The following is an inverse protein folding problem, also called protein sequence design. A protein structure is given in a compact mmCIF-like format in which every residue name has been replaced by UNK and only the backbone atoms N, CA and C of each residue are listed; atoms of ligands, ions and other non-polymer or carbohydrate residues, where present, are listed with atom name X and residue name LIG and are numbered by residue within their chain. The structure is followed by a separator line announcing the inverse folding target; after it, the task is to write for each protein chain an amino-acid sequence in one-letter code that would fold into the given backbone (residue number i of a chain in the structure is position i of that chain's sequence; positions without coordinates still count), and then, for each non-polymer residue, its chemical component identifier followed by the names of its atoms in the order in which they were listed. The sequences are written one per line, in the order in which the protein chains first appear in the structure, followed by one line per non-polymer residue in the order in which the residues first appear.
data_IF_088502379522
#
_entry.id   IF_088502379522
#
_cell.length_a   1.000
_cell.length_b   1.000
_cell.length_c   1.000
_cell.angle_alpha   90.00
_cell.angle_beta   90.00
_cell.angle_gamma   90.00
#
_symmetry.space_group_name_H-M   'P 1'
#
loop_
_entity.id
_entity.type
_entity.pdbx_description
1 polymer ?
#
# COMPACT_ATOMS: atom_id res chain seq x y z
N UNK A 1 -30.20 1.83 -5.43
CA UNK A 1 -28.86 1.26 -6.20
C UNK A 1 -27.92 1.27 -5.23
N UNK A 2 -27.31 0.53 -4.72
CA UNK A 2 -26.36 0.67 -3.84
C UNK A 2 -25.04 0.37 -4.81
N UNK A 3 -24.43 1.53 -4.70
CA UNK A 3 -22.68 1.93 -5.49
C UNK A 3 -21.83 0.92 -4.49
N UNK A 4 -21.19 -0.41 -4.92
CA UNK A 4 -20.11 -0.21 -4.02
C UNK A 4 -18.72 0.40 -4.31
N UNK A 5 -19.24 0.63 -3.43
CA UNK A 5 -17.39 1.69 -2.93
C UNK A 5 -16.66 0.74 -3.06
N UNK A 6 -15.36 1.21 -3.89
CA UNK A 6 -13.70 0.58 -4.11
C UNK A 6 -13.39 0.36 -2.56
N UNK A 7 -13.20 -0.59 -1.83
CA UNK A 7 -12.71 -1.14 -0.77
C UNK A 7 -11.70 -0.77 -0.20
N UNK A 8 -11.75 0.23 0.90
CA UNK A 8 -10.44 0.78 1.90
C UNK A 8 -10.39 0.33 3.43
N UNK A 9 -9.26 -0.25 3.72
CA UNK A 9 -9.09 -0.65 5.03
C UNK A 9 -7.91 0.46 5.79
N UNK A 10 -8.40 1.46 6.54
CA UNK A 10 -7.33 2.22 7.08
C UNK A 10 -6.91 1.38 8.27
N UNK A 11 -5.43 1.57 8.85
CA UNK A 11 -4.61 1.71 9.25
C UNK A 11 -3.87 2.94 9.95
N UNK A 12 -4.20 3.49 11.05
CA UNK A 12 -3.09 4.44 11.58
C UNK A 12 -1.79 4.61 11.38
N UNK A 13 -0.80 5.57 11.31
CA UNK A 13 0.09 6.02 12.32
C UNK A 13 0.55 6.54 13.18
N UNK A 14 1.74 6.38 13.84
CA UNK A 14 2.20 7.44 14.69
C UNK A 14 2.59 8.82 14.39
N UNK A 15 2.17 9.72 15.09
CA UNK A 15 2.67 11.18 15.60
C UNK A 15 1.82 11.89 14.11
N UNK A 16 0.86 11.78 13.65
CA UNK A 16 0.09 12.64 12.56
C UNK A 16 -1.22 12.50 12.48
N UNK A 17 -2.46 12.62 11.67
CA UNK A 17 -3.79 12.54 11.38
C UNK A 17 -3.87 11.57 10.37
N UNK A 18 -2.28 11.53 9.63
CA UNK A 18 -2.05 10.50 8.71
C UNK A 18 -2.38 8.97 8.12
N UNK A 19 -2.86 8.51 7.78
CA UNK A 19 -3.78 7.12 7.56
C UNK A 19 -3.24 6.58 6.08
N UNK A 20 -2.72 5.01 6.50
CA UNK A 20 -2.41 4.29 5.17
C UNK A 20 -3.67 2.97 5.37
N UNK A 21 -3.99 3.55 3.74
CA UNK A 21 -5.21 2.91 3.27
C UNK A 21 -4.88 1.49 2.45
N UNK A 22 -5.36 0.34 3.32
CA UNK A 22 -4.85 -0.76 2.47
C UNK A 22 -5.93 -1.50 1.18
N UNK A 23 -5.90 -1.51 0.34
CA UNK A 23 -6.94 -1.78 -0.87
C UNK A 23 -6.10 -2.81 -2.07
N UNK A 24 -7.44 -3.29 -2.25
CA UNK A 24 -7.37 -4.08 -3.76
C UNK A 24 -6.15 -3.45 -5.40
N UNK A 25 -6.54 -4.02 -5.90
CA UNK A 25 -5.67 -3.28 -7.42
C UNK A 25 -7.30 -2.25 -7.58
N UNK A 26 -6.96 -1.08 -7.50
CA UNK A 26 -8.40 -0.20 -8.67
C UNK A 26 -8.42 -0.44 -10.17
N UNK A 27 -10.01 -0.51 -10.23
CA UNK A 27 -10.63 -1.23 -11.31
C UNK A 27 -10.28 -2.90 -11.53
N UNK A 28 -9.95 -3.67 -10.33
CA UNK A 28 -10.22 -4.90 -10.42
C UNK A 28 -11.40 -5.49 -9.57
N UNK A 29 -12.05 -4.62 -8.97
CA UNK A 29 -13.66 -5.30 -8.42
C UNK A 29 -14.71 -4.13 -8.88
N UNK A 30 -15.97 -4.02 -8.45
CA UNK A 30 -17.04 -3.57 -9.27
C UNK A 30 -17.23 -2.45 -9.67
N UNK A 31 -16.15 -1.36 -9.05
CA UNK A 31 -15.83 -0.44 -10.16
C UNK A 31 -14.65 -0.33 -11.53
N UNK A 32 -15.07 0.76 -12.10
CA UNK A 32 -13.66 1.02 -12.89
C UNK A 32 -12.46 1.71 -12.49
N UNK A 33 -11.48 1.83 -13.38
CA UNK A 33 -10.26 2.26 -12.62
C UNK A 33 -10.57 3.74 -12.30
N UNK A 34 -11.12 4.68 -12.94
CA UNK A 34 -11.09 6.06 -12.59
C UNK A 34 -12.40 6.37 -11.52
N UNK A 35 -13.14 5.44 -11.59
CA UNK A 35 -14.52 5.13 -10.37
C UNK A 35 -13.92 4.90 -9.01
N UNK A 36 -12.79 4.33 -8.51
CA UNK A 36 -11.64 3.46 -7.53
C UNK A 36 -10.87 4.64 -7.56
N UNK A 37 -10.29 5.33 -8.14
CA UNK A 37 -9.22 6.50 -8.31
C UNK A 37 -9.81 7.96 -7.68
N UNK A 38 -11.21 7.73 -7.80
CA UNK A 38 -12.09 9.09 -7.49
C UNK A 38 -12.37 8.63 -5.94
N UNK A 39 -13.05 7.12 -5.56
CA UNK A 39 -13.17 6.87 -4.03
C UNK A 39 -12.22 7.33 -2.99
N UNK A 40 -10.48 6.38 -3.87
CA UNK A 40 -9.70 6.72 -2.84
C UNK A 40 -9.03 8.28 -2.75
N UNK A 41 -8.99 9.27 -3.80
CA UNK A 41 -8.65 10.36 -3.71
C UNK A 41 -10.11 11.12 -2.76
N UNK A 42 -11.27 10.71 -2.59
CA UNK A 42 -11.86 11.26 -1.64
C UNK A 42 -12.04 11.27 -0.03
N UNK A 43 -11.67 9.84 -0.45
CA UNK A 43 -10.96 8.99 0.63
C UNK A 43 -9.87 9.77 1.72
N UNK A 44 -9.38 10.56 0.92
CA UNK A 44 -7.83 11.47 1.58
C UNK A 44 -6.75 11.17 1.05
N UNK A 45 -7.02 10.09 0.33
CA UNK A 45 -5.37 9.76 -0.22
C UNK A 45 -4.50 10.93 -1.37
N UNK A 46 -3.42 11.18 -1.12
CA UNK A 46 -2.39 12.14 -2.02
C UNK A 46 -1.74 11.20 -2.62
N UNK A 47 -1.06 10.20 -2.38
CA UNK A 47 -0.47 9.27 -3.07
C UNK A 47 -0.83 7.70 -3.35
N UNK A 48 -0.52 6.78 -4.40
CA UNK A 48 -1.74 5.74 -4.19
C UNK A 48 0.42 4.82 -4.71
N UNK A 49 0.77 4.12 -4.28
CA UNK A 49 1.62 2.66 -3.51
C UNK A 49 1.02 1.55 -4.44
N UNK A 50 1.81 1.16 -5.57
CA UNK A 50 1.35 0.22 -6.31
C UNK A 50 2.66 -0.52 -6.65
N UNK A 51 2.06 -2.07 -5.49
CA UNK A 51 3.26 -3.22 -5.55
C UNK A 51 2.64 -4.28 -7.00
N UNK A 52 2.16 -4.26 -7.22
CA UNK A 52 2.35 -5.43 -8.75
C UNK A 52 3.21 -5.07 -9.54
N UNK A 53 3.84 -5.81 -9.89
CA UNK A 53 4.84 -5.76 -11.25
C UNK A 53 4.04 -5.45 -12.56
N UNK A 54 4.66 -4.03 -13.25
CA UNK A 54 4.02 -4.12 -14.56
C UNK A 54 3.32 -5.05 -15.46
N UNK A 55 3.58 -6.60 -15.17
CA UNK A 55 3.30 -7.53 -16.09
C UNK A 55 1.77 -7.48 -15.16
N UNK A 56 1.74 -7.90 -14.01
CA UNK A 56 0.71 -7.98 -13.18
C UNK A 56 -0.33 -6.80 -13.47
N UNK A 57 -0.35 -6.07 -13.68
CA UNK A 57 -1.21 -4.84 -14.09
C UNK A 57 -1.40 -4.67 -15.56
N UNK A 58 -0.66 -5.16 -16.76
CA UNK A 58 -1.30 -5.69 -17.98
C UNK A 58 -2.33 -6.55 -17.75
N UNK A 59 -1.81 -7.98 -17.08
CA UNK A 59 -2.93 -8.79 -16.73
C UNK A 59 -4.06 -8.96 -16.31
N UNK A 60 -4.02 -7.53 -15.36
CA UNK A 60 -5.53 -7.17 -15.01
C UNK A 60 -6.35 -6.24 -15.28
N UNK A 61 -5.78 -5.95 -16.74
CA UNK A 61 -6.33 -4.76 -17.72
C UNK A 61 -6.28 -3.22 -17.44
N UNK A 62 -5.09 -2.98 -16.46
CA UNK A 62 -5.28 -1.58 -15.71
C UNK A 62 -3.88 -1.37 -15.50
N UNK A 63 -3.42 -1.35 -17.36
CA UNK A 63 -1.95 -0.91 -17.67
C UNK A 63 -2.02 0.84 -17.30
N UNK A 64 -3.18 1.28 -17.42
CA UNK A 64 -3.52 2.90 -17.49
C UNK A 64 -2.93 3.64 -16.15
N UNK A 65 -3.22 2.60 -15.39
CA UNK A 65 -3.08 3.17 -14.17
C UNK A 65 -2.30 4.49 -13.84
N UNK A 66 -0.95 3.83 -13.98
CA UNK A 66 0.07 5.27 -13.37
C UNK A 66 -0.77 6.59 -14.10
N UNK A 67 -1.25 6.63 -15.75
CA UNK A 67 -1.79 7.63 -16.16
C UNK A 67 -3.04 8.16 -15.37
N UNK A 68 -3.94 7.08 -14.75
CA UNK A 68 -4.88 7.55 -14.40
C UNK A 68 -4.66 8.07 -12.87
N UNK A 69 -3.93 7.68 -11.92
CA UNK A 69 -3.63 7.65 -10.81
C UNK A 69 -2.82 9.43 -10.68
N UNK A 70 -2.17 10.01 -11.73
CA UNK A 70 -1.94 11.36 -12.17
C UNK A 70 -3.03 12.23 -12.59
N UNK A 71 -4.02 11.57 -13.09
CA UNK A 71 -5.26 12.73 -14.29
C UNK A 71 -6.32 12.36 -12.73
N UNK A 72 -6.56 11.58 -11.85
CA UNK A 72 -6.84 11.97 -10.68
C UNK A 72 -6.14 12.84 -9.69
N UNK A 73 -4.76 13.90 -9.90
CA UNK A 73 -4.71 14.70 -8.95
C UNK A 73 -3.06 13.71 -8.07
N UNK A 74 -3.23 12.74 -7.69
CA UNK A 74 -2.55 12.04 -7.12
C UNK A 74 -1.04 11.77 -7.52
N UNK A 75 -0.19 11.64 -6.21
CA UNK A 75 1.35 11.02 -6.49
C UNK A 75 1.19 9.40 -6.78
N UNK A 76 1.87 8.89 -7.63
CA UNK A 76 2.25 7.50 -8.14
C UNK A 76 3.50 7.01 -7.73
N UNK A 77 3.54 5.86 -7.26
CA UNK A 77 4.79 5.03 -6.62
C UNK A 77 4.73 3.75 -6.99
N UNK A 78 5.50 3.20 -8.02
CA UNK A 78 6.11 2.15 -8.06
C UNK A 78 7.25 1.55 -7.17
N UNK A 79 6.68 0.32 -6.72
CA UNK A 79 6.95 -0.61 -5.85
C UNK A 79 7.18 -2.31 -5.75
N UNK A 80 7.59 -2.63 -6.72
CA UNK A 80 6.92 -3.98 -7.30
C UNK A 80 7.59 -4.62 -6.55
N UNK A 81 6.34 -5.86 -6.09
CA UNK A 81 6.78 -7.04 -5.45
C UNK A 81 6.05 -8.47 -5.77
N UNK A 82 7.04 -8.74 -6.36
CA UNK A 82 6.59 -10.81 -6.88
C UNK A 82 5.51 -11.10 -6.12
N UNK A 83 4.36 -11.84 -6.41
CA UNK A 83 3.00 -12.40 -5.60
C UNK A 83 3.70 -13.65 -5.12
N UNK A 84 3.49 -13.67 -3.93
CA UNK A 84 3.94 -14.68 -2.79
C UNK A 84 5.38 -14.91 -2.24
N UNK A 85 5.81 -13.93 -2.41
CA UNK A 85 7.25 -13.21 -2.34
C UNK A 85 7.63 -12.72 -1.22
N UNK A 86 8.78 -12.13 -0.70
CA UNK A 86 9.40 -11.17 0.12
C UNK A 86 9.64 -9.77 -0.81
N UNK A 87 10.13 -8.81 -0.68
CA UNK A 87 10.69 -7.86 -1.87
C UNK A 87 12.59 -8.07 -2.01
N UNK A 88 12.31 -7.77 -3.29
CA UNK A 88 13.28 -7.53 -3.95
C UNK A 88 14.18 -6.65 -4.14
N UNK A 89 15.07 -6.59 -4.98
CA UNK A 89 16.29 -5.48 -5.45
C UNK A 89 15.31 -4.53 -6.34
N UNK A 90 14.33 -4.93 -7.51
CA UNK A 90 14.20 -3.92 -7.61
C UNK A 90 12.83 -2.72 -6.52
N UNK A 91 12.33 -3.74 -5.53
CA UNK A 91 11.66 -3.05 -4.66
C UNK A 91 12.39 -1.96 -3.99
N UNK A 92 13.98 -2.42 -3.33
CA UNK A 92 14.56 -1.52 -2.07
C UNK A 92 15.03 -0.71 -3.38
N UNK A 93 15.56 -0.59 -4.59
CA UNK A 93 16.25 0.64 -5.19
C UNK A 93 14.86 2.30 -5.68
N UNK A 94 14.03 1.31 -5.66
CA UNK A 94 12.17 2.10 -5.68
C UNK A 94 12.01 2.62 -4.24
N UNK A 95 12.17 2.00 -3.21
CA UNK A 95 11.86 2.70 -1.82
C UNK A 95 13.22 3.72 -1.05
N UNK A 96 13.87 3.46 -1.58
CA UNK A 96 15.57 4.51 -1.26
C UNK A 96 14.90 5.32 -1.92
N UNK A 97 14.41 5.71 -3.48
CA UNK A 97 14.16 7.13 -3.95
C UNK A 97 12.56 7.90 -3.41
N UNK A 98 12.07 6.74 -3.06
CA UNK A 98 10.24 7.69 -2.68
C UNK A 98 9.97 7.17 -1.33
N UNK A 99 10.23 6.46 -0.61
CA UNK A 99 10.23 6.59 1.07
C UNK A 99 10.51 7.84 1.98
N UNK A 100 10.95 8.59 1.44
CA UNK A 100 10.88 9.79 2.34
C UNK A 100 9.85 10.65 1.66
N UNK A 101 9.41 10.91 0.46
CA UNK A 101 8.26 11.59 0.50
C UNK A 101 7.22 10.87 0.61
N UNK A 102 6.93 9.43 0.83
CA UNK A 102 6.01 8.93 1.14
C UNK A 102 5.52 9.10 2.65
N UNK A 103 7.07 9.32 3.42
CA UNK A 103 6.91 9.77 5.38
C UNK A 103 6.56 11.01 5.22
N UNK A 104 7.41 11.89 4.68
CA UNK A 104 6.26 13.54 4.50
C UNK A 104 5.49 13.81 4.21
N UNK A 105 4.64 12.61 3.23
CA UNK A 105 3.02 12.91 3.50
C UNK A 105 2.56 12.81 4.60
N UNK A 106 2.71 11.44 4.96
CA UNK A 106 2.19 11.44 6.49
C UNK A 106 2.41 12.05 7.39
N UNK A 107 3.52 12.82 7.80
CA UNK A 107 4.23 14.09 8.85
C UNK A 107 3.24 15.14 8.26
N UNK A 108 2.92 15.11 7.12
CA UNK A 108 2.11 16.50 6.79
C UNK A 108 0.34 15.85 7.12
N UNK A 109 -0.02 15.32 7.67
CA UNK A 109 -1.20 14.51 8.26
C UNK A 109 -2.18 13.75 7.04
N UNK A 110 -1.20 13.56 5.81
CA UNK A 110 -1.96 13.47 4.65
C UNK A 110 -2.17 11.80 4.50
N UNK A 111 -3.16 11.13 3.66
CA UNK A 111 -3.03 9.65 3.81
C UNK A 111 -2.28 9.47 2.19
N UNK A 112 -1.62 8.20 2.32
CA UNK A 112 -1.71 7.50 0.94
C UNK A 112 -2.47 5.65 1.27
N UNK A 113 -2.69 5.37 -0.50
CA UNK A 113 -3.04 3.81 -0.39
C UNK A 113 -2.28 3.13 -1.31
N UNK A 114 -2.10 1.96 -0.62
CA UNK A 114 -1.46 0.80 -1.28
C UNK A 114 -2.10 0.07 -1.93
N UNK A 115 -1.57 -0.49 -2.72
CA UNK A 115 -2.44 -1.88 -3.05
C UNK A 115 -1.66 -2.98 -3.70
N UNK A 116 -1.86 -4.15 -3.76
CA UNK A 116 -1.53 -4.89 -4.58
C UNK A 116 -2.72 -5.46 -5.28
N UNK A 117 -3.11 -7.11 -5.81
CA UNK A 117 -3.85 -7.34 -6.93
C UNK A 117 -4.74 -7.75 -5.58
N UNK A 118 -4.84 -8.33 -4.17
CA UNK A 118 -5.82 -8.17 -3.28
C UNK A 118 -5.92 -7.56 -2.10
N UNK A 119 -4.94 -6.79 -1.84
CA UNK A 119 -5.17 -5.76 -0.68
C UNK A 119 -4.80 -6.38 0.51
N UNK A 120 -4.09 -7.23 0.51
CA UNK A 120 -3.74 -8.06 1.82
C UNK A 120 -2.36 -8.17 1.94
N UNK A 121 -1.57 -9.70 1.15
CA UNK A 121 0.20 -10.05 1.60
C UNK A 121 0.61 -8.73 1.60
N UNK A 122 1.34 -8.29 0.06
CA UNK A 122 2.32 -7.57 -0.50
C UNK A 122 1.64 -5.94 0.31
N UNK A 123 0.37 -5.77 0.53
CA UNK A 123 -0.06 -4.45 0.78
C UNK A 123 0.10 -3.92 2.65
N UNK A 124 -0.24 -5.44 3.24
CA UNK A 124 0.22 -5.61 4.34
C UNK A 124 1.80 -5.32 5.09
N UNK A 125 2.41 -6.10 3.93
CA UNK A 125 4.09 -6.17 4.32
C UNK A 125 5.03 -4.36 4.27
N UNK A 126 4.39 -3.37 3.24
CA UNK A 126 4.56 -2.53 2.68
C UNK A 126 3.67 -1.61 4.08
N UNK A 127 2.56 -1.65 4.47
CA UNK A 127 1.95 -1.16 5.04
C UNK A 127 3.18 -1.02 6.60
N UNK A 128 3.30 -2.32 6.96
CA UNK A 128 3.88 -2.73 8.12
C UNK A 128 5.33 -2.17 8.42
N UNK A 129 6.22 -2.09 6.95
CA UNK A 129 7.39 -1.44 7.02
C UNK A 129 7.40 -0.08 7.31
N UNK A 130 6.16 0.73 6.87
CA UNK A 130 6.58 2.40 6.70
C UNK A 130 5.65 2.61 8.41
N UNK A 131 5.27 1.62 9.35
CA UNK A 131 4.90 1.72 10.45
C UNK A 131 5.59 1.19 11.54
N UNK A 132 6.81 0.46 11.01
CA UNK A 132 7.82 0.27 11.96
C UNK A 132 9.13 1.07 11.55
N UNK A 133 9.18 1.53 10.40
CA UNK A 133 10.35 3.20 10.46
C UNK A 133 9.67 4.64 11.13
N UNK A 134 8.74 4.21 11.83
CA UNK A 134 7.50 5.08 12.49
C UNK A 134 7.70 4.69 13.73
N UNK A 135 8.56 3.79 13.93
CA UNK A 135 8.97 3.30 15.39
C UNK A 135 7.79 2.68 16.25
N UNK A 136 6.87 2.12 15.25
CA UNK A 136 5.29 1.27 16.37
C UNK A 136 6.12 -0.35 15.97
N UNK A 137 6.41 -0.85 17.47
CA UNK A 137 6.25 -2.02 17.63
C UNK A 137 5.73 -3.23 16.70
N UNK A 138 6.63 -4.15 16.45
CA UNK A 138 6.38 -5.13 15.25
C UNK A 138 5.43 -5.41 15.89
N UNK A 139 4.71 -6.07 16.98
CA UNK A 139 3.59 -7.11 17.31
C UNK A 139 2.68 -5.71 16.91
N UNK A 140 2.61 -4.88 17.15
CA UNK A 140 0.76 -3.97 17.31
C UNK A 140 1.28 -3.60 15.75
N UNK A 141 2.11 -3.54 15.36
CA UNK A 141 1.57 -3.83 13.42
C UNK A 141 1.18 -4.66 13.06
N UNK A 142 1.74 -5.77 13.64
CA UNK A 142 0.97 -6.99 13.21
C UNK A 142 -0.50 -7.15 13.40
N UNK A 143 -0.45 -7.06 14.80
CA UNK A 143 -2.24 -7.01 15.00
C UNK A 143 -3.27 -5.84 14.29
N UNK A 144 -2.41 -4.52 14.52
CA UNK A 144 -3.28 -3.41 13.71
C UNK A 144 -3.85 -3.93 12.09
N UNK A 145 -2.70 -4.13 11.57
CA UNK A 145 -2.72 -4.30 10.04
C UNK A 145 -3.78 -5.97 9.65
N UNK A 146 -3.48 -6.85 10.72
CA UNK A 146 -3.94 -8.18 10.34
C UNK A 146 -5.68 -7.83 10.98
N UNK A 147 -5.93 -7.21 12.11
CA UNK A 147 -7.18 -6.76 12.41
C UNK A 147 -8.46 -6.58 10.88
N UNK A 148 -7.48 -5.91 10.19
CA UNK A 148 -8.17 -5.57 9.32
C UNK A 148 -8.36 -6.30 7.92
N UNK A 149 -7.13 -7.34 7.63
CA UNK A 149 -6.26 -7.77 6.48
C UNK A 149 -5.97 -9.32 7.56
N UNK A 150 -6.77 -9.94 7.91
CA UNK A 150 -6.48 -11.22 8.47
C UNK A 150 -5.34 -12.73 7.82
N UNK A 151 -5.47 -12.30 5.95
CA UNK A 151 -4.54 -12.61 5.74
C UNK A 151 -3.10 -11.99 5.13
N UNK A 152 -2.84 -10.95 6.12
CA UNK A 152 -1.52 -10.72 5.78
C UNK A 152 -0.19 -11.32 7.02
N UNK A 153 0.66 -11.10 6.22
CA UNK A 153 2.02 -11.70 6.84
C UNK A 153 1.74 -12.99 7.07
N UNK A 154 0.92 -14.11 5.92
CA UNK A 154 0.82 -15.68 5.90
C UNK A 154 2.17 -15.97 5.03
N UNK A 155 2.54 -15.46 4.71
CA UNK A 155 3.88 -15.97 3.30
C UNK A 155 4.98 -16.02 4.23
N UNK A 156 6.02 -16.77 4.46
CA UNK A 156 7.02 -16.66 5.36
C UNK A 156 8.20 -16.00 4.86
N UNK A 157 8.41 -16.08 3.66
CA UNK A 157 9.37 -14.44 3.06
C UNK A 157 8.99 -12.73 3.94
N UNK A 158 7.73 -13.20 3.58
CA UNK A 158 7.46 -11.63 3.84
C UNK A 158 7.52 -11.55 5.33
N UNK A 159 7.18 -12.53 6.26
CA UNK A 159 7.21 -12.82 7.87
C UNK A 159 8.83 -12.42 8.08
N UNK A 160 9.64 -12.78 7.60
CA UNK A 160 11.13 -12.93 7.81
C UNK A 160 11.60 -11.49 7.01
N UNK A 161 11.20 -10.62 6.22
CA UNK A 161 11.46 -9.81 6.06
C UNK A 161 10.91 -8.31 6.84
N UNK A 162 9.56 -8.82 7.27
CA UNK A 162 9.53 -7.89 8.44
C UNK A 162 10.21 -7.77 9.81
N UNK A 163 10.63 -8.64 9.93
CA UNK A 163 11.13 -9.27 11.32
C UNK A 163 12.76 -8.51 10.78
N UNK A 164 13.48 -8.53 9.86
CA UNK A 164 14.82 -7.75 9.64
C UNK A 164 14.34 -6.23 10.09
N UNK A 165 13.59 -5.45 9.94
CA UNK A 165 13.30 -4.42 9.33
C UNK A 165 12.81 -3.69 10.62
N UNK A 166 11.69 -5.07 11.37
CA UNK A 166 11.98 -4.13 12.74
C UNK A 166 12.99 -4.72 13.80
N UNK A 167 14.28 -4.94 13.79
CA UNK A 167 15.09 -5.18 13.97
C UNK A 167 16.51 -4.16 13.51
N UNK A 168 16.03 -3.67 12.36
CA UNK A 168 16.68 -2.56 12.16
C UNK A 168 16.40 -0.88 12.58
N UNK A 169 15.25 -1.07 13.22
CA UNK A 169 15.04 -0.21 13.88
C UNK A 169 15.47 0.11 15.68
N UNK A 170 16.19 -0.74 15.72
CA UNK A 170 16.86 -1.12 17.40
C UNK A 170 18.09 -0.08 17.27
#
# INVERSE_FOLDING_TARGET
MMSSSHPIWSVPVNDSDGRIGLTPCPGTKDETLADSLTTLREWGARAILTLMPIEDLHESDVADLPVEVEKAGMLWFHLPIVDDEGPQAPFFSAWEKVGKDVHQLLNSGQSIAIHCKGGSGRTGLMAGQIMLERGMPLKEVIELIQAQRPNAFTVAEQQEYIRTIAESQK
#
